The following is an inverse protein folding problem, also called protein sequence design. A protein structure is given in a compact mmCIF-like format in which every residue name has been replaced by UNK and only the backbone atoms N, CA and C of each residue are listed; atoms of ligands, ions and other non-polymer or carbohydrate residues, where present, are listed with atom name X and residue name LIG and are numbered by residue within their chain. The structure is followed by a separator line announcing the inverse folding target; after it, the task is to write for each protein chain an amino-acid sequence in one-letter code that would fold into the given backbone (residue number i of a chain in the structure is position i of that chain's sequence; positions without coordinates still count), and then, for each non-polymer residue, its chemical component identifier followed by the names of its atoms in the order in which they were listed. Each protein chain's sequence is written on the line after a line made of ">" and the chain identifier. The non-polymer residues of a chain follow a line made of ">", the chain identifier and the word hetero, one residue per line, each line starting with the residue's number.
data_IF_372238056787
#
_entry.id   IF_372238056787
#
_cell.length_a   1.000
_cell.length_b   1.000
_cell.length_c   1.000
_cell.angle_alpha   90.00
_cell.angle_beta   90.00
_cell.angle_gamma   90.00
#
_symmetry.space_group_name_H-M   'P 1'
#
loop_
_entity.id
_entity.type
_entity.pdbx_description
1 polymer ?
#
# COMPACT_ATOMS: atom_id res chain seq x y z
N UNK A 1 35.02 10.96 39.22
CA UNK A 1 35.65 11.95 38.19
C UNK A 1 34.33 12.84 37.65
N UNK A 2 34.40 13.67 37.71
CA UNK A 2 33.33 14.57 37.14
C UNK A 2 34.11 15.52 35.86
N UNK A 3 33.80 15.33 34.58
CA UNK A 3 34.21 16.30 33.58
C UNK A 3 33.56 17.28 33.39
N UNK A 4 34.44 18.45 33.35
CA UNK A 4 33.79 20.08 32.97
C UNK A 4 33.57 20.30 31.41
N UNK A 5 32.57 21.55 31.77
CA UNK A 5 32.31 22.30 30.76
C UNK A 5 31.49 21.80 29.21
N UNK A 6 30.29 22.67 28.88
CA UNK A 6 30.21 23.23 27.85
C UNK A 6 28.92 24.05 28.06
N UNK A 7 29.45 25.47 28.09
CA UNK A 7 28.54 27.10 28.05
C UNK A 7 27.66 26.47 26.46
N UNK A 8 27.00 26.87 26.34
CA UNK A 8 26.01 27.71 24.74
C UNK A 8 24.80 28.28 25.11
N UNK A 9 25.22 29.77 25.35
CA UNK A 9 24.11 30.22 25.84
C UNK A 9 23.13 30.62 23.83
N UNK A 10 22.06 30.56 24.15
CA UNK A 10 20.98 30.69 22.62
C UNK A 10 20.97 32.36 22.77
N UNK A 11 21.55 32.94 22.01
CA UNK A 11 21.11 34.49 21.45
C UNK A 11 20.16 34.69 20.59
N UNK A 12 18.80 35.51 20.47
CA UNK A 12 17.72 35.85 20.08
C UNK A 12 17.83 35.31 18.82
N UNK A 13 16.86 34.86 17.79
CA UNK A 13 16.60 35.13 16.53
C UNK A 13 16.87 35.90 15.87
N UNK A 14 17.35 36.31 14.60
CA UNK A 14 17.47 37.77 13.96
C UNK A 14 16.33 37.41 13.22
N UNK A 15 15.73 38.43 12.75
CA UNK A 15 14.51 38.76 12.08
C UNK A 15 14.69 38.88 10.73
N UNK A 16 14.38 37.73 9.55
CA UNK A 16 14.35 37.36 8.20
C UNK A 16 13.17 38.48 8.13
N UNK A 17 13.86 39.67 7.16
CA UNK A 17 12.83 40.49 6.13
C UNK A 17 12.72 40.00 4.84
N UNK A 18 10.74 39.90 4.83
CA UNK A 18 10.82 39.58 3.67
C UNK A 18 10.10 38.28 3.10
N UNK A 19 9.54 37.57 3.38
CA UNK A 19 9.01 37.13 2.40
C UNK A 19 7.90 36.64 1.78
N UNK A 20 7.99 37.78 0.15
CA UNK A 20 7.07 37.95 -0.37
C UNK A 20 7.52 37.12 -2.21
N UNK A 21 6.52 35.85 -1.80
CA UNK A 21 6.35 35.10 -2.93
C UNK A 21 5.46 34.20 -2.64
N UNK A 22 4.04 34.40 -2.63
CA UNK A 22 3.09 33.22 -2.24
C UNK A 22 2.83 32.57 -3.99
N UNK A 23 3.68 31.28 -3.97
CA UNK A 23 3.35 30.68 -5.05
C UNK A 23 2.54 29.06 -4.62
N UNK A 24 1.49 29.94 -5.12
CA UNK A 24 -0.15 28.89 -5.04
C UNK A 24 -0.45 28.83 -6.25
N UNK A 25 0.54 27.68 -6.60
CA UNK A 25 -0.83 26.42 -7.43
C UNK A 25 -0.11 25.02 -7.02
N UNK A 26 -1.38 24.56 -6.67
CA UNK A 26 -1.38 22.97 -7.50
C UNK A 26 -2.35 22.40 -7.17
N UNK A 27 -3.21 21.99 -8.66
CA UNK A 27 -3.94 20.93 -7.79
C UNK A 27 -3.91 20.06 -6.89
N UNK A 28 -4.87 19.85 -6.04
CA UNK A 28 -5.07 18.55 -5.10
C UNK A 28 -5.38 17.95 -5.97
N UNK A 29 -5.16 17.03 -6.80
CA UNK A 29 -5.67 15.76 -7.56
C UNK A 29 -6.32 15.11 -6.15
N UNK A 30 -7.78 15.26 -6.12
CA UNK A 30 -8.70 14.50 -5.20
C UNK A 30 -8.22 13.06 -5.47
N UNK A 31 -7.32 12.12 -5.29
CA UNK A 31 -7.05 11.05 -5.58
C UNK A 31 -8.02 10.53 -5.04
N UNK A 32 -9.10 9.69 -5.42
CA UNK A 32 -9.84 8.31 -4.80
C UNK A 32 -8.91 7.38 -4.45
N UNK A 33 -9.43 7.20 -2.65
CA UNK A 33 -8.90 6.32 -1.63
C UNK A 33 -9.57 4.96 -1.46
N UNK A 34 -9.25 4.16 -1.66
CA UNK A 34 -9.98 3.05 -1.52
C UNK A 34 -9.56 2.17 -0.30
N UNK A 35 -10.21 1.39 1.01
CA UNK A 35 -9.46 0.74 1.84
C UNK A 35 -9.60 -0.47 0.87
N UNK A 36 -8.46 -0.95 1.65
CA UNK A 36 -8.77 -2.91 0.73
C UNK A 36 -8.14 -4.26 2.06
N UNK A 37 -8.36 -5.24 2.31
CA UNK A 37 -8.19 -6.06 2.81
C UNK A 37 -6.56 -6.47 2.56
N UNK A 38 -5.78 -6.45 3.70
CA UNK A 38 -4.48 -6.95 3.78
C UNK A 38 -4.03 -8.08 4.35
N UNK A 39 -3.23 -8.69 3.20
CA UNK A 39 -2.85 -10.04 3.93
C UNK A 39 -1.55 -10.59 3.02
N UNK A 40 -0.60 -10.34 3.69
CA UNK A 40 0.57 -10.69 2.78
C UNK A 40 0.91 -12.40 2.60
N UNK A 41 0.12 -12.93 3.48
CA UNK A 41 0.03 -14.88 3.31
C UNK A 41 -1.35 -15.22 3.84
N UNK A 42 -2.13 -15.64 3.33
CA UNK A 42 -3.14 -16.47 3.81
C UNK A 42 -3.36 -18.08 3.33
N UNK A 43 -3.11 -18.74 4.42
CA UNK A 43 -3.09 -20.23 3.98
C UNK A 43 -4.45 -20.67 3.79
N UNK A 44 -5.03 -21.64 2.70
CA UNK A 44 -6.17 -22.53 3.04
C UNK A 44 -7.00 -23.10 4.49
N UNK A 45 -8.13 -22.59 4.34
CA UNK A 45 -8.86 -22.49 5.65
C UNK A 45 -9.19 -21.18 6.53
N UNK A 46 -7.88 -20.05 6.46
CA UNK A 46 -7.30 -19.17 7.09
C UNK A 46 -8.13 -18.11 6.49
N UNK A 47 -8.77 -17.20 7.20
CA UNK A 47 -9.33 -15.85 6.91
C UNK A 47 -8.13 -15.00 7.37
N UNK A 48 -8.91 -13.50 6.62
CA UNK A 48 -7.79 -12.47 6.70
C UNK A 48 -8.79 -11.52 7.41
N UNK A 49 -8.88 -11.60 8.78
CA UNK A 49 -10.20 -10.74 9.78
C UNK A 49 -9.01 -9.46 9.44
N UNK A 50 -8.11 -9.18 9.99
CA UNK A 50 -7.56 -7.98 10.89
C UNK A 50 -6.75 -7.06 9.50
N UNK A 51 -5.99 -7.42 8.76
CA UNK A 51 -5.49 -6.96 7.73
C UNK A 51 -6.36 -5.82 6.64
N UNK A 52 -6.12 -4.06 7.07
CA UNK A 52 -6.35 -3.24 6.03
C UNK A 52 -5.28 -2.31 5.71
N UNK A 53 -5.61 -1.72 4.86
CA UNK A 53 -4.83 -0.47 3.86
C UNK A 53 -5.19 0.23 2.86
N UNK A 54 -5.14 1.91 2.82
CA UNK A 54 -5.46 2.60 1.64
C UNK A 54 -4.82 2.29 0.57
N UNK A 55 -5.41 2.41 -0.72
CA UNK A 55 -4.70 2.23 -1.43
C UNK A 55 -5.75 3.26 -2.43
N UNK A 56 -4.79 3.97 -3.77
CA UNK A 56 -4.88 4.92 -4.93
C UNK A 56 -5.68 4.44 -5.68
N UNK A 57 -7.26 5.04 -5.50
CA UNK A 57 -7.87 4.14 -6.73
C UNK A 57 -7.58 4.93 -8.04
N UNK A 58 -6.42 4.75 -8.82
CA UNK A 58 -6.26 5.37 -9.68
C UNK A 58 -6.09 4.03 -10.75
N UNK A 59 -5.86 4.24 -12.21
CA UNK A 59 -5.31 3.23 -12.75
C UNK A 59 -4.05 2.72 -12.50
N UNK A 60 -3.47 3.15 -11.63
CA UNK A 60 -1.58 2.68 -11.38
C UNK A 60 -2.07 1.88 -10.42
N UNK A 61 -2.89 1.81 -9.49
CA UNK A 61 -3.03 1.23 -8.17
C UNK A 61 -4.72 0.83 -7.61
N UNK A 62 -4.37 -0.43 -7.24
CA UNK A 62 -5.68 -1.41 -6.98
C UNK A 62 -5.63 -1.99 -5.98
N UNK A 63 -6.83 -2.76 -5.47
CA UNK A 63 -7.15 -3.80 -4.44
C UNK A 63 -6.68 -5.31 -5.02
N UNK A 64 -6.32 -5.89 -5.09
CA UNK A 64 -5.60 -6.98 -5.36
C UNK A 64 -6.20 -8.73 -4.49
N UNK A 65 -6.13 -9.69 -5.13
CA UNK A 65 -6.20 -10.94 -4.63
C UNK A 65 -5.38 -11.72 -5.39
N UNK A 66 -3.89 -12.15 -5.15
CA UNK A 66 -3.51 -12.99 -5.46
C UNK A 66 -3.85 -14.55 -4.71
N UNK A 67 -4.42 -15.40 -5.97
CA UNK A 67 -4.29 -17.03 -5.44
C UNK A 67 -3.20 -17.68 -5.97
N UNK A 68 -2.81 -18.60 -5.36
CA UNK A 68 -1.41 -19.53 -6.00
C UNK A 68 -1.87 -21.04 -5.57
N UNK A 69 -1.91 -21.68 -6.43
CA UNK A 69 -2.43 -23.00 -6.46
C UNK A 69 -1.39 -23.78 -7.48
N UNK A 70 -0.80 -25.13 -6.91
CA UNK A 70 0.08 -25.94 -7.62
C UNK A 70 -0.63 -26.29 -8.89
N UNK A 71 0.58 -26.62 -9.47
CA UNK A 71 0.38 -26.83 -10.69
C UNK A 71 -0.87 -28.49 -11.15
N UNK A 72 -0.61 -29.52 -9.98
CA UNK A 72 -1.46 -29.92 -9.35
C UNK A 72 -3.57 -29.67 -9.14
N UNK A 73 -3.34 -28.39 -9.07
CA UNK A 73 -4.72 -27.42 -8.65
C UNK A 73 -4.92 -27.58 -7.10
N UNK A 74 -3.42 -28.14 -6.33
CA UNK A 74 -3.87 -27.98 -5.00
C UNK A 74 -4.23 -26.52 -4.86
N UNK A 75 -4.47 -25.97 -3.36
CA UNK A 75 -4.84 -24.87 -3.15
C UNK A 75 -3.33 -24.40 -2.33
N UNK A 76 -2.60 -23.79 -2.73
CA UNK A 76 -1.47 -23.36 -1.51
C UNK A 76 -1.71 -22.04 -0.86
N UNK A 77 -1.78 -21.25 -1.46
CA UNK A 77 -1.64 -19.61 -0.19
C UNK A 77 -2.41 -18.71 -1.06
N UNK A 78 -3.17 -17.64 -0.57
CA UNK A 78 -3.22 -16.57 -1.43
C UNK A 78 -2.70 -15.01 -0.48
N UNK A 79 -2.91 -13.62 -1.35
CA UNK A 79 -2.45 -12.39 -0.77
C UNK A 79 -3.08 -11.54 -1.04
N UNK A 80 -3.43 -10.55 -0.39
CA UNK A 80 -4.55 -9.57 -0.48
C UNK A 80 -3.89 -8.11 -0.15
N UNK A 81 -4.07 -7.22 -1.19
CA UNK A 81 -3.76 -6.04 -0.58
C UNK A 81 -3.72 -4.99 -2.04
N UNK A 82 -3.47 -3.62 -1.91
CA UNK A 82 -2.62 -2.77 -2.63
C UNK A 82 -2.00 -3.67 -4.38
N UNK A 83 -1.81 -3.27 -5.00
CA UNK A 83 -0.91 -3.66 -6.17
C UNK A 83 -0.72 -2.44 -7.17
N UNK A 84 0.32 -2.61 -7.38
CA UNK A 84 0.70 -0.95 -8.64
C UNK A 84 0.12 -2.12 -9.73
N UNK A 85 -0.15 -1.41 -10.94
CA UNK A 85 -0.08 -1.61 -12.16
C UNK A 85 -1.37 -3.17 -12.39
N UNK A 86 -1.94 -2.94 -11.42
CA UNK A 86 -2.88 -4.35 -11.02
C UNK A 86 -3.53 -4.44 -12.43
N UNK A 87 -3.35 -5.84 -13.40
CA UNK A 87 -4.04 -6.53 -14.10
C UNK A 87 -5.01 -8.20 -13.45
N UNK A 88 -6.25 -8.18 -14.55
CA UNK A 88 -6.25 -9.48 -14.48
C UNK A 88 -6.18 -10.44 -15.10
N UNK A 89 -5.22 -11.50 -14.98
CA UNK A 89 -4.20 -12.51 -15.22
C UNK A 89 -4.46 -13.42 -14.26
N UNK A 90 -4.54 -14.44 -15.22
CA UNK A 90 -4.65 -16.63 -15.10
C UNK A 90 -3.31 -17.04 -15.43
N UNK A 91 -2.96 -17.62 -14.83
CA UNK A 91 -2.13 -19.20 -14.70
C UNK A 91 -0.76 -18.15 -15.05
N UNK A 92 0.14 -17.95 -14.27
CA UNK A 92 0.80 -16.96 -14.61
C UNK A 92 1.75 -17.95 -13.38
N UNK A 93 2.79 -18.67 -14.59
CA UNK A 93 3.34 -20.04 -14.35
C UNK A 93 4.51 -19.27 -13.21
N UNK A 94 4.84 -19.73 -11.90
CA UNK A 94 5.91 -19.41 -11.13
C UNK A 94 6.13 -21.06 -10.38
N UNK A 95 7.44 -21.33 -11.21
CA UNK A 95 7.92 -22.75 -11.23
C UNK A 95 7.14 -23.62 -11.21
N UNK A 96 6.27 -24.90 -9.94
CA UNK A 96 5.49 -25.65 -9.99
C UNK A 96 4.10 -25.37 -9.41
N UNK A 97 3.98 -23.65 -9.47
CA UNK A 97 2.65 -22.80 -9.25
C UNK A 97 1.66 -22.32 -9.96
N UNK A 98 1.24 -22.37 -10.55
CA UNK A 98 0.25 -21.25 -10.75
C UNK A 98 -0.35 -19.94 -9.93
N UNK A 99 -0.35 -18.71 -10.10
CA UNK A 99 -1.21 -17.52 -10.20
C UNK A 99 -1.67 -16.95 -10.75
N UNK A 100 -2.88 -16.88 -10.02
CA UNK A 100 -4.19 -15.60 -10.98
C UNK A 100 -4.15 -14.56 -9.72
N UNK A 101 -4.22 -13.64 -10.89
CA UNK A 101 -4.32 -12.09 -10.15
C UNK A 101 -5.78 -11.65 -10.26
N UNK A 102 -6.69 -11.00 -9.11
CA UNK A 102 -8.29 -9.75 -10.06
C UNK A 102 -7.75 -8.53 -8.95
N UNK A 103 -8.32 -7.80 -9.69
CA UNK A 103 -8.00 -6.32 -9.42
C UNK A 103 -9.46 -5.56 -9.16
N UNK A 104 -9.85 -4.99 -8.28
CA UNK A 104 -11.15 -4.04 -8.15
C UNK A 104 -10.20 -2.50 -7.74
N UNK A 105 -11.26 -1.70 -7.81
CA UNK A 105 -11.05 -0.46 -7.44
C UNK A 105 -12.41 0.01 -7.19
N UNK A 106 -13.29 -0.41 -6.91
CA UNK A 106 -14.68 0.19 -6.48
C UNK A 106 -15.49 0.69 -5.77
N UNK A 107 -15.18 0.11 -4.50
CA UNK A 107 -15.67 0.33 -3.14
C UNK A 107 -14.64 -0.29 -2.38
N UNK A 108 -14.67 0.28 -0.99
CA UNK A 108 -14.14 -0.46 0.25
C UNK A 108 -13.92 -2.07 0.68
N UNK A 109 -12.86 -2.57 0.19
CA UNK A 109 -13.04 -4.00 0.69
C UNK A 109 -13.06 -4.97 -0.42
N UNK A 110 -13.54 -4.27 -1.52
CA UNK A 110 -13.63 -4.89 -2.96
C UNK A 110 -12.80 -6.39 -2.70
N UNK A 111 -11.85 -6.65 -2.90
CA UNK A 111 -11.13 -7.73 -2.46
C UNK A 111 -10.97 -8.57 -1.31
N UNK A 112 -12.12 -8.62 -0.57
CA UNK A 112 -12.59 -9.60 0.45
C UNK A 112 -13.35 -11.11 -0.43
N UNK A 113 -13.89 -10.45 -1.03
CA UNK A 113 -14.80 -11.64 -2.17
C UNK A 113 -14.99 -12.35 -3.68
N UNK A 114 -13.54 -11.74 -3.91
CA UNK A 114 -13.00 -12.09 -4.99
C UNK A 114 -12.17 -13.71 -5.16
#
# INVERSE_FOLDING_TARGET
>A
MQNPSLKGEMGPPRACETCSHVHVPTLVQITDTIQCKMCHIRFPGHRCDKGRGICLATEEEACTTGTIVKSDGTPWLAFLGCLKNCANVNNIKWSIYLVDLRCCRSYDFCNEYI
#
